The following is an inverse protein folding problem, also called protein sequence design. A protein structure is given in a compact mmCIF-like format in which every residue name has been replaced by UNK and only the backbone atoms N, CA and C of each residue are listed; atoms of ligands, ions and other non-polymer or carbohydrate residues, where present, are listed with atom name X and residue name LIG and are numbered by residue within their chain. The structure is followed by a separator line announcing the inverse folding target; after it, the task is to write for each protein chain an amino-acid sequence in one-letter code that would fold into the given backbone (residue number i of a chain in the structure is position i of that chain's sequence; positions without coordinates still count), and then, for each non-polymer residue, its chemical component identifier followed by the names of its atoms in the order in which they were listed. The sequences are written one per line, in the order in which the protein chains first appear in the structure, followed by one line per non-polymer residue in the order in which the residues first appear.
data_IF_612305756315
#
_entry.id   IF_612305756315
#
_cell.length_a   1.000
_cell.length_b   1.000
_cell.length_c   1.000
_cell.angle_alpha   90.00
_cell.angle_beta   90.00
_cell.angle_gamma   90.00
#
_symmetry.space_group_name_H-M   'P 1'
#
loop_
_entity.id
_entity.type
_entity.pdbx_description
1 polymer ?
#
# COMPACT_ATOMS: atom_id res chain seq x y z
N UNK A 1 16.91 -34.21 85.09
CA UNK A 1 16.11 -33.34 84.24
C UNK A 1 17.31 -32.64 83.35
N UNK A 2 18.25 -33.10 82.89
CA UNK A 2 18.96 -32.19 82.37
C UNK A 2 19.06 -32.15 80.40
N UNK A 3 18.15 -32.95 79.68
CA UNK A 3 18.00 -33.30 78.61
C UNK A 3 17.12 -32.37 77.87
N UNK A 4 15.98 -31.63 78.91
CA UNK A 4 15.30 -30.52 78.18
C UNK A 4 15.86 -29.44 77.99
N UNK A 5 16.31 -28.17 78.60
CA UNK A 5 17.22 -27.30 78.16
C UNK A 5 17.85 -26.68 77.18
N UNK A 6 18.34 -27.94 76.76
CA UNK A 6 19.64 -27.86 75.37
C UNK A 6 18.67 -27.76 73.79
N UNK A 7 17.13 -28.25 74.25
CA UNK A 7 16.54 -28.23 72.66
C UNK A 7 15.57 -27.45 73.13
N UNK A 8 15.32 -26.35 73.60
CA UNK A 8 14.69 -25.18 74.04
C UNK A 8 16.03 -23.59 73.29
N UNK A 9 17.21 -24.11 73.99
CA UNK A 9 17.89 -22.85 73.35
C UNK A 9 18.41 -23.19 71.71
N UNK A 10 18.18 -24.39 71.10
CA UNK A 10 18.40 -24.17 70.07
C UNK A 10 17.16 -23.74 69.12
N UNK A 11 16.42 -23.94 69.56
CA UNK A 11 15.09 -23.52 68.78
C UNK A 11 14.45 -22.10 68.78
N UNK A 12 14.88 -21.47 70.07
CA UNK A 12 15.32 -19.94 70.23
C UNK A 12 16.28 -19.43 68.92
N UNK A 13 16.75 -19.81 69.04
CA UNK A 13 18.09 -19.54 68.03
C UNK A 13 17.84 -19.28 66.87
N UNK A 14 17.07 -20.28 66.42
CA UNK A 14 16.50 -20.83 64.84
C UNK A 14 15.42 -19.42 64.56
N UNK A 15 14.83 -19.06 65.53
CA UNK A 15 13.73 -18.18 65.52
C UNK A 15 14.21 -16.88 65.50
N UNK A 16 15.48 -16.34 66.05
CA UNK A 16 15.83 -14.91 65.50
C UNK A 16 16.27 -14.80 64.16
N UNK A 17 16.63 -15.78 63.53
CA UNK A 17 17.68 -15.45 61.87
C UNK A 17 16.32 -15.60 60.81
N UNK A 18 15.21 -15.85 61.42
CA UNK A 18 14.42 -15.54 60.30
C UNK A 18 13.37 -14.15 60.47
N UNK A 19 14.06 -13.33 60.88
CA UNK A 19 13.48 -11.80 60.86
C UNK A 19 14.56 -10.87 59.98
N UNK A 20 15.55 -10.89 59.39
CA UNK A 20 16.37 -9.97 58.93
C UNK A 20 16.47 -10.66 57.86
N UNK A 21 15.37 -10.87 56.53
CA UNK A 21 15.60 -11.27 55.09
C UNK A 21 14.32 -10.30 54.85
N UNK A 22 14.00 -8.74 55.24
CA UNK A 22 12.90 -8.00 54.65
C UNK A 22 13.86 -6.50 54.60
N UNK A 23 13.56 -6.47 53.44
CA UNK A 23 13.92 -5.10 52.89
C UNK A 23 15.23 -4.68 52.13
N UNK A 24 15.78 -5.62 51.66
CA UNK A 24 16.70 -5.20 50.49
C UNK A 24 16.08 -4.08 49.57
N UNK A 25 16.37 -2.83 49.57
CA UNK A 25 15.97 -1.86 48.31
C UNK A 25 15.56 -2.55 47.17
N UNK A 26 14.77 -3.37 46.80
CA UNK A 26 14.40 -2.93 45.42
C UNK A 26 14.37 -1.98 44.67
N UNK A 27 15.76 -1.96 44.43
CA UNK A 27 16.28 -1.17 43.21
C UNK A 27 15.09 -1.45 42.26
N UNK A 28 13.86 -0.43 41.56
CA UNK A 28 12.81 -0.38 40.73
C UNK A 28 14.04 0.08 40.09
N UNK A 29 14.89 -0.80 39.20
CA UNK A 29 15.52 -0.01 38.07
C UNK A 29 14.28 0.19 37.18
N UNK A 30 13.70 1.16 36.84
CA UNK A 30 12.83 1.53 35.62
C UNK A 30 13.35 0.38 34.52
N UNK A 31 12.83 -0.66 34.32
CA UNK A 31 12.80 -1.22 32.96
C UNK A 31 12.10 -0.69 32.13
N UNK A 32 12.52 0.07 31.41
CA UNK A 32 12.10 0.90 30.58
C UNK A 32 10.65 0.26 30.41
N UNK A 33 9.75 0.97 30.67
CA UNK A 33 8.76 -0.53 30.15
C UNK A 33 8.33 0.01 28.78
N UNK A 34 8.40 -1.06 27.83
CA UNK A 34 8.35 -1.30 26.18
C UNK A 34 7.51 -0.78 25.68
N UNK A 35 7.01 0.94 25.93
CA UNK A 35 6.44 1.68 25.34
C UNK A 35 6.73 1.85 23.79
N UNK A 36 6.18 2.35 23.26
CA UNK A 36 6.54 2.79 21.34
C UNK A 36 7.40 1.54 20.91
N UNK A 37 7.44 0.09 20.97
CA UNK A 37 7.69 -0.78 20.43
C UNK A 37 6.37 -1.61 19.69
N UNK A 38 5.99 -1.73 18.54
CA UNK A 38 5.56 -2.86 18.11
C UNK A 38 4.61 -2.57 16.45
N UNK A 39 5.36 -1.31 15.79
CA UNK A 39 4.94 -1.26 14.40
C UNK A 39 5.99 -0.54 13.93
N UNK A 40 6.65 -0.84 12.57
CA UNK A 40 7.62 0.08 11.69
C UNK A 40 6.48 1.56 11.78
N UNK A 41 7.04 2.49 12.83
CA UNK A 41 6.15 4.03 12.88
C UNK A 41 6.66 4.50 12.00
N UNK A 42 7.62 4.41 10.65
CA UNK A 42 8.09 5.56 10.27
C UNK A 42 7.65 6.82 10.24
N UNK A 43 8.77 7.88 10.29
CA UNK A 43 8.12 9.16 10.96
C UNK A 43 7.09 9.40 11.77
N UNK A 44 7.72 8.38 12.81
CA UNK A 44 6.92 9.03 14.21
C UNK A 44 7.49 8.89 15.11
N UNK A 45 7.47 10.21 15.81
CA UNK A 45 8.61 10.31 17.39
C UNK A 45 7.06 9.97 17.81
N UNK A 46 7.54 8.90 19.15
CA UNK A 46 6.54 8.44 20.04
C UNK A 46 7.34 8.56 21.57
N UNK A 47 6.48 9.18 22.94
CA UNK A 47 7.12 9.08 23.61
C UNK A 47 6.21 8.62 24.78
N UNK A 48 6.19 7.74 25.46
CA UNK A 48 5.45 7.72 27.32
C UNK A 48 5.55 8.56 28.28
N UNK A 49 3.86 8.83 28.65
CA UNK A 49 3.74 9.42 29.97
C UNK A 49 4.39 8.55 30.77
N UNK A 50 3.96 9.01 32.67
CA UNK A 50 4.62 8.33 33.56
C UNK A 50 2.92 7.91 34.03
N UNK A 51 1.94 7.85 33.26
CA UNK A 51 0.58 7.44 33.56
C UNK A 51 0.44 6.43 32.25
N UNK A 52 1.66 5.78 31.66
CA UNK A 52 1.41 5.09 31.06
C UNK A 52 1.00 5.24 29.54
N UNK A 53 0.74 6.56 29.38
CA UNK A 53 -0.17 7.24 28.03
C UNK A 53 1.09 7.14 26.73
N UNK A 54 1.06 6.88 25.78
CA UNK A 54 2.00 6.81 24.55
C UNK A 54 1.48 8.40 23.86
N UNK A 55 2.54 9.18 23.78
CA UNK A 55 2.27 10.11 23.24
C UNK A 55 3.11 10.29 21.59
N UNK A 56 2.46 11.06 20.74
CA UNK A 56 2.67 10.53 19.68
C UNK A 56 3.23 12.00 18.91
N UNK A 57 3.81 12.25 17.84
CA UNK A 57 4.08 13.19 16.96
C UNK A 57 4.84 12.78 15.47
N UNK A 58 4.14 12.99 14.31
CA UNK A 58 4.54 13.27 13.11
C UNK A 58 4.53 14.71 12.07
N UNK A 59 5.69 15.13 11.58
CA UNK A 59 5.49 16.09 10.15
C UNK A 59 5.83 15.18 9.05
N UNK A 60 5.05 15.99 7.86
CA UNK A 60 5.09 15.79 6.59
C UNK A 60 4.70 16.84 5.95
N UNK A 61 4.93 16.07 4.46
CA UNK A 61 4.55 17.27 3.58
C UNK A 61 3.51 16.90 2.55
N UNK A 62 2.50 17.25 2.21
CA UNK A 62 1.24 16.98 1.86
C UNK A 62 1.39 17.10 0.03
N UNK A 63 0.42 16.36 -0.34
CA UNK A 63 0.15 16.16 -2.03
C UNK A 63 1.45 15.46 -2.63
N UNK A 64 1.99 14.47 -2.14
CA UNK A 64 3.26 13.27 -2.48
C UNK A 64 2.00 12.06 -3.11
N UNK A 65 2.57 11.89 -4.01
CA UNK A 65 1.44 10.71 -4.62
C UNK A 65 3.07 9.49 -5.53
N UNK A 66 3.12 8.20 -5.07
CA UNK A 66 3.54 7.53 -5.61
C UNK A 66 2.78 6.47 -6.15
N UNK A 67 2.86 6.81 -7.99
CA UNK A 67 2.21 5.67 -8.58
C UNK A 67 2.29 4.96 -9.49
N UNK A 68 2.15 3.15 -8.92
CA UNK A 68 2.67 2.63 -9.58
C UNK A 68 1.64 1.83 -10.77
N UNK A 69 2.11 1.78 -12.24
CA UNK A 69 1.12 0.94 -13.18
C UNK A 69 1.72 -0.79 -13.15
N UNK A 70 0.83 -1.55 -12.96
CA UNK A 70 0.70 -2.56 -12.92
C UNK A 70 -0.10 -3.20 -14.29
N UNK A 71 0.80 -3.86 -15.27
CA UNK A 71 0.34 -4.25 -17.03
C UNK A 71 0.37 -5.28 -16.81
N UNK A 72 -0.40 -6.04 -17.27
CA UNK A 72 -0.87 -7.20 -18.00
C UNK A 72 -0.08 -7.55 -18.99
N UNK A 73 0.81 -7.93 -19.63
CA UNK A 73 1.94 -7.60 -20.67
C UNK A 73 1.40 -8.89 -21.30
N UNK A 74 0.45 -10.11 -20.94
CA UNK A 74 -0.12 -10.84 -21.90
C UNK A 74 -0.49 -10.35 -23.22
N UNK A 75 -0.01 -11.65 -24.45
CA UNK A 75 -0.22 -11.66 -25.93
C UNK A 75 -1.74 -10.53 -25.73
N UNK A 76 -2.80 -11.37 -25.06
CA UNK A 76 -3.72 -10.45 -25.44
C UNK A 76 -4.16 -9.06 -25.33
N UNK A 77 -3.51 -8.21 -24.58
CA UNK A 77 -3.38 -7.33 -23.96
C UNK A 77 -3.23 -6.20 -24.69
N UNK A 78 -2.67 -6.32 -25.90
CA UNK A 78 -1.81 -5.41 -26.61
C UNK A 78 -3.28 -4.60 -27.35
N UNK A 79 -4.70 -4.47 -27.12
CA UNK A 79 -5.25 -3.30 -27.60
C UNK A 79 -5.86 -2.37 -26.64
N UNK A 80 -5.84 -3.45 -25.20
CA UNK A 80 -6.33 -2.46 -23.67
C UNK A 80 -5.39 -1.72 -23.39
N UNK A 81 -4.07 -2.18 -23.70
CA UNK A 81 -2.45 -1.12 -23.78
C UNK A 81 -2.54 -0.10 -24.41
N UNK A 82 -2.81 -0.31 -25.75
CA UNK A 82 -3.21 1.15 -26.25
C UNK A 82 -4.55 2.08 -26.04
N UNK A 83 -5.40 1.48 -25.74
CA UNK A 83 -6.89 2.05 -25.10
C UNK A 83 -6.50 2.85 -24.37
N UNK A 84 -6.00 2.71 -22.58
CA UNK A 84 -5.27 3.19 -21.83
C UNK A 84 -4.07 4.42 -22.11
N UNK A 85 -3.64 3.33 -22.85
CA UNK A 85 -2.11 4.74 -23.07
C UNK A 85 -3.08 5.70 -23.64
N UNK A 86 -3.81 6.04 -24.80
CA UNK A 86 -4.80 7.11 -25.10
C UNK A 86 -5.00 7.84 -24.50
N UNK A 87 -5.49 7.28 -22.67
CA UNK A 87 -6.46 8.05 -22.02
C UNK A 87 -5.36 8.44 -21.18
N UNK A 88 -4.41 8.22 -20.59
CA UNK A 88 -3.42 8.95 -19.52
C UNK A 88 -3.37 10.41 -19.72
N UNK A 89 -3.62 10.65 -20.76
CA UNK A 89 -3.77 12.32 -20.11
C UNK A 89 -4.80 13.06 -19.54
N UNK A 90 -5.53 12.04 -19.17
CA UNK A 90 -7.18 12.80 -18.42
C UNK A 90 -6.27 12.42 -16.84
N UNK A 91 -5.82 11.64 -16.55
CA UNK A 91 -4.97 10.97 -15.58
C UNK A 91 -3.87 11.93 -14.63
N UNK A 92 -3.49 12.49 -15.89
CA UNK A 92 -2.10 13.53 -15.78
C UNK A 92 -2.68 14.75 -15.32
N UNK A 93 -3.71 15.07 -16.11
CA UNK A 93 -4.21 16.92 -16.09
C UNK A 93 -4.89 16.36 -14.19
N UNK A 94 -5.79 15.32 -14.14
CA UNK A 94 -6.02 15.93 -12.58
C UNK A 94 -5.01 16.15 -11.40
N UNK A 95 -4.05 15.03 -11.69
CA UNK A 95 -2.68 14.88 -11.10
C UNK A 95 -2.06 16.19 -10.99
N UNK A 96 -2.23 17.01 -12.23
CA UNK A 96 -1.43 18.17 -12.07
C UNK A 96 -2.19 19.44 -11.66
N UNK A 97 -3.21 19.38 -11.89
CA UNK A 97 -4.24 20.21 -11.57
C UNK A 97 -4.58 20.41 -10.16
N UNK A 98 -4.76 19.43 -9.29
CA UNK A 98 -4.19 19.15 -8.15
C UNK A 98 -2.72 19.06 -7.38
N UNK A 99 -1.98 20.07 -8.18
CA UNK A 99 -0.40 20.45 -8.13
C UNK A 99 0.06 19.51 -7.09
N UNK A 100 0.26 17.83 -7.38
CA UNK A 100 0.97 17.01 -7.04
C UNK A 100 2.15 16.73 -7.42
N UNK A 101 3.27 16.08 -6.09
CA UNK A 101 4.25 15.71 -6.73
C UNK A 101 4.35 14.45 -6.36
N UNK A 102 4.59 14.11 -8.16
CA UNK A 102 4.21 12.42 -8.07
C UNK A 102 5.57 12.05 -8.65
N UNK A 103 5.60 10.66 -8.12
CA UNK A 103 6.78 9.56 -9.25
C UNK A 103 5.38 8.64 -9.71
N UNK A 104 5.67 8.26 -11.34
CA UNK A 104 5.10 7.40 -11.63
C UNK A 104 6.21 6.06 -12.09
N UNK A 105 5.90 4.81 -11.65
CA UNK A 105 6.69 3.74 -12.28
C UNK A 105 5.65 2.74 -13.19
N UNK A 106 6.41 1.79 -13.37
CA UNK A 106 5.56 0.52 -14.40
C UNK A 106 6.24 -0.51 -14.13
N UNK A 107 5.61 -1.92 -13.54
CA UNK A 107 5.96 -3.16 -13.59
C UNK A 107 4.90 -4.03 -14.33
N UNK A 108 5.41 -5.11 -14.37
CA UNK A 108 4.16 -5.98 -15.43
C UNK A 108 3.69 -7.52 -14.59
N UNK A 109 2.95 -7.71 -14.97
CA UNK A 109 2.06 -9.19 -14.07
C UNK A 109 3.33 -10.71 -14.55
N UNK A 110 4.22 -10.42 -14.85
CA UNK A 110 5.32 -11.46 -15.62
C UNK A 110 6.26 -11.34 -14.31
N UNK A 111 6.16 -12.46 -13.47
CA UNK A 111 6.94 -12.74 -12.24
C UNK A 111 8.17 -13.44 -12.36
N UNK A 112 8.03 -14.10 -13.78
CA UNK A 112 9.03 -14.76 -14.11
C UNK A 112 10.42 -14.34 -14.74
N UNK A 113 10.03 -13.78 -15.40
CA UNK A 113 10.77 -12.75 -16.31
C UNK A 113 11.25 -11.75 -15.46
N UNK A 114 10.35 -10.43 -15.12
CA UNK A 114 10.36 -9.35 -14.68
C UNK A 114 10.87 -9.18 -13.57
N UNK A 115 9.91 -9.75 -12.64
CA UNK A 115 10.47 -10.17 -11.38
C UNK A 115 10.09 -8.58 -10.24
N UNK A 116 9.00 -8.08 -10.93
CA UNK A 116 8.79 -6.55 -10.11
C UNK A 116 10.16 -5.71 -10.30
N UNK A 117 10.82 -5.49 -11.59
CA UNK A 117 11.69 -4.75 -11.80
C UNK A 117 11.02 -3.48 -12.33
N UNK A 118 11.05 -2.23 -11.73
CA UNK A 118 10.29 -1.17 -12.82
C UNK A 118 11.36 -1.06 -13.98
N UNK A 119 10.32 -1.15 -14.89
CA UNK A 119 10.23 -0.59 -16.60
C UNK A 119 11.06 0.61 -16.90
N UNK A 120 12.11 0.61 -17.64
CA UNK A 120 13.06 1.54 -18.35
C UNK A 120 12.03 2.62 -19.19
N UNK A 121 11.89 3.60 -18.89
CA UNK A 121 11.31 4.86 -20.14
C UNK A 121 12.33 5.21 -20.92
N UNK A 122 11.76 5.75 -22.21
CA UNK A 122 12.25 5.45 -23.24
C UNK A 122 13.77 6.76 -22.65
N UNK A 123 13.60 7.51 -21.72
CA UNK A 123 15.16 8.15 -21.20
C UNK A 123 15.77 7.19 -20.43
N UNK A 124 15.36 6.56 -20.37
CA UNK A 124 16.41 5.36 -19.42
C UNK A 124 16.35 5.06 -17.69
N UNK A 125 14.87 6.74 -17.01
CA UNK A 125 14.68 6.32 -15.98
C UNK A 125 14.08 5.61 -15.67
N UNK A 126 13.44 5.43 -14.24
CA UNK A 126 13.23 3.88 -13.67
C UNK A 126 12.01 3.96 -13.24
N UNK A 127 11.35 6.21 -13.39
CA UNK A 127 10.11 6.38 -13.08
C UNK A 127 10.34 8.10 -13.34
N UNK A 128 9.43 8.42 -13.58
CA UNK A 128 9.04 9.81 -14.35
C UNK A 128 8.39 10.81 -12.31
N UNK A 129 8.58 12.13 -13.07
CA UNK A 129 8.50 13.16 -11.58
C UNK A 129 7.79 13.90 -12.75
N UNK A 130 7.29 15.10 -12.13
CA UNK A 130 6.57 16.17 -13.12
C UNK A 130 8.12 17.30 -13.59
N UNK A 131 8.97 17.12 -13.21
CA UNK A 131 10.42 17.70 -14.31
C UNK A 131 10.40 16.44 -15.62
N UNK A 132 10.51 15.29 -15.53
CA UNK A 132 10.59 14.16 -16.66
C UNK A 132 10.16 15.44 -17.64
N UNK A 133 10.82 15.20 -18.85
CA UNK A 133 10.22 15.77 -20.41
C UNK A 133 9.44 14.82 -21.18
N UNK A 134 8.49 15.27 -21.31
CA UNK A 134 7.48 14.21 -22.08
C UNK A 134 6.40 13.29 -21.20
N UNK A 135 6.10 13.07 -20.09
CA UNK A 135 6.02 12.54 -19.32
C UNK A 135 5.00 11.68 -19.89
N UNK A 136 3.78 12.55 -20.83
CA UNK A 136 2.81 11.32 -21.64
C UNK A 136 2.80 10.55 -22.30
N UNK A 137 3.73 11.16 -23.15
CA UNK A 137 4.42 10.03 -23.75
C UNK A 137 5.46 9.12 -23.65
N UNK A 138 6.68 9.68 -22.72
CA UNK A 138 7.21 8.50 -22.12
C UNK A 138 6.48 7.31 -21.97
N UNK A 139 5.41 7.60 -20.74
CA UNK A 139 4.50 6.69 -20.31
C UNK A 139 3.72 6.05 -21.41
N UNK A 140 3.26 6.52 -22.02
CA UNK A 140 2.28 5.82 -23.30
C UNK A 140 3.02 4.99 -23.80
N UNK A 141 4.03 5.14 -24.01
CA UNK A 141 4.91 4.22 -24.78
C UNK A 141 5.78 3.17 -23.67
N UNK A 142 5.67 3.32 -22.47
CA UNK A 142 6.02 2.20 -21.68
C UNK A 142 4.77 1.49 -21.01
N UNK A 143 3.94 1.68 -21.14
CA UNK A 143 2.41 1.15 -20.73
C UNK A 143 2.32 0.01 -22.01
N UNK A 144 2.15 0.50 -23.11
CA UNK A 144 2.04 -0.24 -24.84
C UNK A 144 3.91 -1.36 -24.87
N UNK A 145 3.40 -2.85 -24.52
CA UNK A 145 4.13 -3.40 -24.59
C UNK A 145 5.09 -4.16 -25.90
N UNK A 146 6.09 -3.93 -25.96
CA UNK A 146 6.71 -4.30 -27.17
C UNK A 146 6.73 -5.77 -27.31
N UNK A 147 6.85 -6.45 -26.30
CA UNK A 147 6.83 -7.96 -26.29
C UNK A 147 5.13 -8.16 -26.00
N UNK A 148 4.56 -7.45 -25.72
CA UNK A 148 2.64 -8.12 -25.67
C UNK A 148 2.57 -7.73 -27.69
N UNK A 149 2.55 -6.88 -27.90
CA UNK A 149 2.33 -6.78 -29.28
C UNK A 149 3.10 -7.51 -30.16
N UNK A 150 4.27 -8.06 -30.27
CA UNK A 150 5.29 -9.00 -30.71
C UNK A 150 4.58 -10.34 -30.36
N UNK A 151 4.00 -11.08 -29.54
CA UNK A 151 3.08 -11.79 -29.10
C UNK A 151 1.64 -12.18 -30.27
N UNK A 152 1.01 -10.66 -30.39
CA UNK A 152 -0.22 -11.25 -31.01
C UNK A 152 0.41 -10.85 -32.08
N UNK A 153 1.16 -10.21 -32.64
CA UNK A 153 1.60 -10.07 -33.90
C UNK A 153 2.17 -11.29 -34.92
N UNK A 154 2.38 -12.20 -33.88
CA UNK A 154 3.29 -13.64 -34.37
C UNK A 154 2.11 -14.79 -33.92
N UNK A 155 0.68 -14.68 -33.68
CA UNK A 155 -0.14 -15.40 -33.85
C UNK A 155 -0.36 -16.59 -32.60
N UNK A 156 0.47 -15.69 -31.64
CA UNK A 156 0.30 -16.06 -30.07
C UNK A 156 1.65 -17.31 -29.86
N UNK A 157 2.41 -17.29 -30.74
CA UNK A 157 3.79 -18.46 -30.82
C UNK A 157 4.01 -18.05 -29.35
N UNK A 158 3.92 -19.15 -28.57
CA UNK A 158 4.66 -19.23 -26.99
C UNK A 158 5.92 -18.95 -26.73
N UNK A 159 6.77 -19.06 -28.24
CA UNK A 159 8.75 -18.76 -27.75
C UNK A 159 8.56 -17.22 -28.03
N UNK A 160 7.25 -16.37 -28.41
CA UNK A 160 7.56 -14.87 -28.32
C UNK A 160 6.64 -14.59 -27.47
N UNK A 161 5.87 -14.75 -26.43
CA UNK A 161 4.84 -14.36 -26.31
C UNK A 161 5.35 -14.46 -24.45
N UNK A 162 4.86 -13.14 -23.26
CA UNK A 162 5.17 -13.69 -22.19
C UNK A 162 4.73 -14.00 -21.34
N UNK A 163 4.62 -14.38 -20.37
CA UNK A 163 3.77 -15.66 -19.31
C UNK A 163 2.61 -15.45 -19.17
N UNK A 164 1.90 -16.70 -19.50
CA UNK A 164 0.22 -16.32 -19.47
C UNK A 164 -0.14 -17.17 -17.77
N UNK A 165 0.50 -16.59 -17.02
CA UNK A 165 0.64 -16.52 -15.92
C UNK A 165 0.69 -15.62 -14.79
N UNK A 166 -0.19 -14.90 -14.98
CA UNK A 166 -0.67 -12.99 -14.74
C UNK A 166 -0.85 -12.69 -13.54
N UNK A 167 0.33 -12.13 -12.34
CA UNK A 167 0.31 -12.08 -11.32
C UNK A 167 0.82 -11.09 -11.07
N UNK A 168 -0.31 -9.68 -10.63
CA UNK A 168 0.21 -8.30 -10.42
C UNK A 168 0.16 -8.09 -9.33
N UNK A 169 -0.81 -9.27 -7.88
CA UNK A 169 -0.09 -8.11 -6.96
C UNK A 169 1.25 -9.49 -6.58
N UNK A 170 1.63 -10.41 -6.74
CA UNK A 170 2.88 -11.05 -6.99
C UNK A 170 3.98 -9.95 -7.39
N UNK A 171 3.50 -9.52 -8.30
CA UNK A 171 4.87 -8.34 -9.28
C UNK A 171 4.76 -7.30 -7.94
N UNK A 172 4.15 -7.10 -7.50
CA UNK A 172 3.96 -5.85 -6.39
C UNK A 172 4.59 -6.05 -5.34
N UNK A 173 4.32 -7.25 -4.76
CA UNK A 173 5.13 -7.80 -3.44
C UNK A 173 6.55 -8.29 -3.68
N UNK A 174 6.91 -7.95 -4.86
CA UNK A 174 7.94 -8.65 -5.57
C UNK A 174 8.76 -7.13 -5.45
N UNK A 175 8.02 -5.95 -6.27
CA UNK A 175 8.59 -4.56 -6.55
C UNK A 175 9.16 -3.87 -5.22
N UNK A 176 8.26 -4.02 -3.91
CA UNK A 176 8.18 -3.60 -2.80
C UNK A 176 9.80 -4.36 -2.37
N UNK A 177 10.18 -5.64 -2.04
CA UNK A 177 11.06 -6.57 -1.96
C UNK A 177 12.51 -5.99 -2.56
N UNK A 178 12.40 -5.33 -3.89
CA UNK A 178 13.46 -5.17 -4.64
C UNK A 178 14.49 -3.76 -4.04
N UNK A 179 15.71 -3.61 -3.86
CA UNK A 179 16.35 -2.78 -3.22
C UNK A 179 16.85 -1.53 -3.95
N UNK A 180 16.73 -2.46 -5.08
CA UNK A 180 16.69 -1.33 -6.70
C UNK A 180 15.46 -0.12 -6.62
N UNK A 181 14.63 -0.62 -6.03
CA UNK A 181 12.88 0.28 -6.30
C UNK A 181 12.87 1.28 -4.76
N UNK A 182 13.50 0.51 -3.76
CA UNK A 182 13.00 1.30 -2.14
C UNK A 182 13.35 2.92 -2.68
N UNK A 183 14.47 3.61 -3.77
CA UNK A 183 14.55 5.02 -3.59
C UNK A 183 13.41 5.48 -4.05
N UNK A 184 12.55 4.35 -4.91
CA UNK A 184 10.98 5.46 -5.39
C UNK A 184 10.18 5.84 -4.62
N UNK A 185 9.86 4.90 -3.64
CA UNK A 185 8.74 4.91 -2.57
C UNK A 185 9.31 6.08 -1.88
N UNK A 186 8.05 7.44 -1.39
CA UNK A 186 8.75 8.17 -0.63
C UNK A 186 7.90 8.52 0.66
N UNK A 187 8.64 9.15 1.75
CA UNK A 187 7.79 8.93 3.28
C UNK A 187 6.84 9.59 2.81
N UNK A 188 5.46 9.60 3.46
CA UNK A 188 4.10 10.50 3.60
C UNK A 188 3.43 10.49 2.24
N UNK A 189 3.78 10.03 0.98
CA UNK A 189 3.60 9.97 0.22
C UNK A 189 2.22 8.76 0.20
N UNK A 190 1.34 9.37 -1.03
CA UNK A 190 0.22 8.26 -0.93
C UNK A 190 0.27 7.16 -2.01
N UNK A 191 0.72 6.14 -1.80
CA UNK A 191 0.52 4.98 -2.76
C UNK A 191 -0.29 4.68 -3.67
N UNK A 192 -0.42 4.87 -4.97
CA UNK A 192 -1.10 4.67 -5.46
C UNK A 192 -0.99 3.78 -6.52
N UNK A 193 -1.31 2.19 -6.64
CA UNK A 193 -1.76 1.20 -8.10
C UNK A 193 -2.90 1.65 -8.69
N UNK A 194 -2.36 1.07 -9.76
CA UNK A 194 -2.83 0.95 -11.28
C UNK A 194 -2.85 0.06 -12.16
N UNK A 195 -3.65 -1.39 -12.33
CA UNK A 195 -3.56 -2.31 -12.69
C UNK A 195 -4.17 -2.46 -13.91
N UNK A 196 -3.87 -3.00 -14.96
CA UNK A 196 -4.56 -3.67 -16.21
C UNK A 196 -4.29 -4.79 -16.52
N UNK A 197 -5.64 -5.51 -16.63
CA UNK A 197 -5.34 -7.11 -17.13
C UNK A 197 -6.72 -7.68 -17.53
N UNK A 198 -7.13 -8.46 -18.42
CA UNK A 198 -7.74 -9.13 -18.43
C UNK A 198 -8.31 -10.42 -18.16
N UNK A 199 -7.24 -10.86 -17.14
CA UNK A 199 -7.76 -11.77 -16.36
C UNK A 199 -7.93 -11.26 -14.19
N UNK A 200 -7.67 -12.71 -13.63
CA UNK A 200 -7.11 -12.17 -12.44
C UNK A 200 -5.90 -12.69 -12.05
N UNK A 201 -5.30 -12.63 -10.69
CA UNK A 201 -4.32 -13.01 -9.83
C UNK A 201 -4.13 -14.56 -10.07
N UNK A 202 -3.25 -14.37 -10.98
CA UNK A 202 -2.90 -15.80 -11.03
C UNK A 202 -4.31 -16.62 -12.23
N UNK A 203 -4.43 -16.01 -12.96
CA UNK A 203 -5.52 -16.07 -14.59
C UNK A 203 -6.37 -16.33 -13.69
N UNK A 204 -6.94 -17.18 -12.78
CA UNK A 204 -8.58 -17.48 -12.65
C UNK A 204 -8.27 -17.10 -11.03
N UNK A 205 -7.29 -16.39 -10.26
CA UNK A 205 -7.39 -16.42 -8.73
C UNK A 205 -7.80 -17.23 -8.39
N UNK A 206 -6.72 -18.38 -8.96
CA UNK A 206 -5.96 -19.53 -7.71
C UNK A 206 -7.28 -20.70 -7.70
N UNK A 207 -8.26 -20.63 -8.79
CA UNK A 207 -9.31 -21.52 -8.45
C UNK A 207 -9.09 -22.34 -10.33
N UNK A 208 -7.74 -22.59 -11.28
CA UNK A 208 -7.19 -23.28 -11.93
C UNK A 208 -6.65 -24.80 -11.52
N UNK A 209 -6.39 -25.66 -11.79
CA UNK A 209 -6.09 -26.98 -10.77
C UNK A 209 -4.36 -26.74 -11.34
N UNK A 210 -3.84 -27.27 -10.39
CA UNK A 210 -2.11 -26.67 -10.09
C UNK A 210 -1.64 -25.15 -10.29
N UNK A 211 -2.41 -24.37 -10.33
CA UNK A 211 -2.11 -23.13 -9.99
C UNK A 211 -2.86 -22.38 -8.99
N UNK A 212 -2.95 -22.93 -7.86
CA UNK A 212 -3.22 -22.03 -6.73
C UNK A 212 -2.78 -20.90 -6.02
N UNK A 213 -3.32 -20.18 -5.61
CA UNK A 213 -2.33 -18.69 -5.05
C UNK A 213 -1.72 -19.33 -4.12
N UNK A 214 -0.64 -18.21 -4.08
CA UNK A 214 0.59 -18.70 -3.12
C UNK A 214 0.64 -17.64 -2.25
N UNK A 215 1.62 -17.23 -1.10
CA UNK A 215 1.14 -16.52 -0.46
C UNK A 215 1.53 -14.87 -0.87
N UNK A 216 2.35 -14.62 -1.78
CA UNK A 216 2.59 -13.67 -2.43
C UNK A 216 1.13 -12.70 -3.11
N UNK A 217 0.67 -14.15 -3.75
CA UNK A 217 -0.61 -13.43 -4.30
C UNK A 217 -1.76 -12.71 -3.56
N UNK A 218 -1.80 -12.81 -2.70
CA UNK A 218 -2.90 -12.69 -1.74
C UNK A 218 -2.94 -10.79 -1.26
N UNK A 219 -4.07 -10.22 -1.53
CA UNK A 219 -4.20 -8.91 -0.92
C UNK A 219 -3.72 -8.75 0.27
N UNK A 220 -4.04 -9.61 1.09
CA UNK A 220 -3.57 -9.56 2.54
C UNK A 220 -1.87 -9.48 2.71
N UNK A 221 -1.02 -10.12 2.26
CA UNK A 221 0.12 -10.50 1.85
C UNK A 221 0.82 -8.54 1.27
N UNK A 222 0.16 -8.39 0.60
CA UNK A 222 0.71 -7.14 -0.33
C UNK A 222 -0.05 -6.06 0.96
N UNK A 223 -1.23 -5.88 1.33
CA UNK A 223 -1.25 -4.91 2.10
C UNK A 223 -0.25 -4.46 3.28
N UNK A 224 -0.02 -6.19 4.20
CA UNK A 224 -0.10 -6.15 5.27
C UNK A 224 2.34 -5.79 4.92
N UNK A 225 2.25 -6.12 4.06
CA UNK A 225 3.86 -5.73 3.23
C UNK A 225 4.49 -4.34 3.46
N UNK A 226 3.28 -3.33 2.66
CA UNK A 226 3.12 -1.94 2.08
C UNK A 226 3.37 -1.39 4.06
N UNK A 227 2.58 -1.60 4.85
CA UNK A 227 2.52 -1.42 5.99
C UNK A 227 3.85 -1.47 7.01
N UNK A 228 4.18 -2.53 6.94
CA UNK A 228 5.76 -3.04 7.21
C UNK A 228 6.77 -2.72 7.24
N UNK A 229 6.76 -2.49 5.55
CA UNK A 229 8.03 -1.41 4.74
C UNK A 229 8.24 -0.45 4.47
N UNK A 230 6.69 0.35 4.17
CA UNK A 230 6.58 1.95 3.87
C UNK A 230 5.56 2.68 5.29
N UNK A 231 5.40 1.65 6.30
CA UNK A 231 5.49 2.11 7.46
C UNK A 231 4.13 2.03 7.46
N UNK A 232 3.08 2.01 8.82
CA UNK A 232 1.50 2.02 9.23
C UNK A 232 0.56 2.92 8.50
N UNK A 233 1.17 4.31 8.45
CA UNK A 233 0.56 5.02 7.90
C UNK A 233 0.80 5.78 6.64
N UNK A 234 1.38 5.18 5.66
CA UNK A 234 1.69 5.01 4.52
C UNK A 234 0.02 4.62 3.74
N UNK A 235 -0.54 5.54 3.48
CA UNK A 235 -1.90 5.64 2.47
C UNK A 235 -1.41 4.69 1.38
N UNK A 236 -2.54 3.80 0.99
CA UNK A 236 -2.33 2.95 0.07
C UNK A 236 -3.45 3.09 -0.59
N UNK A 237 -4.11 2.67 -2.46
CA UNK A 237 -5.03 2.74 -3.04
C UNK A 237 -4.53 1.31 -3.94
N UNK A 238 -5.55 1.15 -4.37
CA UNK A 238 -5.67 0.15 -5.47
C UNK A 238 -6.72 -0.01 -6.90
N UNK A 239 -6.17 0.80 -7.75
CA UNK A 239 -7.05 0.91 -9.00
C UNK A 239 -7.31 -0.24 -10.14
N UNK A 240 -8.36 -0.72 -10.42
CA UNK A 240 -7.92 -2.11 -11.41
C UNK A 240 -8.53 -1.78 -12.47
N UNK A 241 -8.77 -1.88 -13.71
CA UNK A 241 -9.04 -1.51 -15.27
C UNK A 241 -9.52 -3.16 -15.46
N UNK A 242 -10.76 -4.09 -15.30
CA UNK A 242 -10.01 -5.64 -15.67
C UNK A 242 -11.78 -5.95 -16.07
N UNK A 243 -11.93 -7.26 -16.10
CA UNK A 243 -12.95 -7.93 -16.67
C UNK A 243 -13.93 -7.63 -14.66
N UNK A 244 -14.82 -7.37 -14.77
CA UNK A 244 -15.97 -7.06 -13.75
C UNK A 244 -16.36 -8.46 -13.09
N UNK A 245 -16.33 -8.81 -11.92
CA UNK A 245 -16.55 -9.84 -11.19
C UNK A 245 -18.47 -9.37 -11.56
N UNK A 246 -18.98 -10.56 -12.27
CA UNK A 246 -20.25 -10.93 -12.89
C UNK A 246 -20.51 -10.08 -14.24
N UNK A 247 -19.63 -9.41 -14.69
CA UNK A 247 -20.04 -8.84 -16.28
C UNK A 247 -19.52 -9.95 -17.38
N UNK A 248 -20.67 -10.75 -17.65
CA UNK A 248 -20.93 -12.21 -18.52
C UNK A 248 -20.56 -11.30 -19.84
N UNK A 249 -20.89 -10.24 -20.36
CA UNK A 249 -21.28 -9.86 -21.44
C UNK A 249 -19.24 -9.40 -21.92
N UNK A 250 -18.79 -8.47 -20.86
CA UNK A 250 -17.37 -8.54 -21.13
C UNK A 250 -16.54 -9.71 -20.92
N UNK A 251 -16.81 -10.35 -19.85
CA UNK A 251 -15.84 -12.35 -20.28
C UNK A 251 -15.94 -12.44 -21.39
N UNK A 252 -17.28 -12.86 -22.16
CA UNK A 252 -17.53 -13.31 -23.12
C UNK A 252 -16.99 -12.47 -24.50
N UNK A 253 -16.77 -11.32 -24.30
CA UNK A 253 -16.29 -10.58 -24.94
C UNK A 253 -14.58 -10.42 -25.31
N UNK A 254 -13.82 -10.82 -24.46
CA UNK A 254 -12.35 -11.50 -24.15
C UNK A 254 -12.14 -13.00 -24.71
N UNK A 255 -12.87 -13.68 -25.12
CA UNK A 255 -12.25 -14.61 -26.10
C UNK A 255 -12.09 -14.71 -27.09
N UNK A 256 -10.85 -14.41 -27.27
CA UNK A 256 -10.11 -14.82 -28.95
C UNK A 256 -9.87 -15.89 -29.80
N UNK A 257 -10.85 -15.76 -30.84
CA UNK A 257 -10.68 -17.12 -31.79
C UNK A 257 -9.70 -17.14 -32.29
N UNK A 258 -8.49 -18.01 -32.57
CA UNK A 258 -7.11 -18.36 -32.83
C UNK A 258 -7.55 -18.95 -34.65
N UNK A 259 -7.01 -18.32 -35.94
CA UNK A 259 -7.34 -18.84 -36.81
C UNK A 259 -6.93 -20.97 -36.76
N UNK A 260 -5.67 -21.33 -35.88
CA UNK A 260 -5.70 -22.36 -35.50
C UNK A 260 -6.58 -23.02 -34.75
N UNK A 261 -7.92 -22.83 -34.54
CA UNK A 261 -8.49 -23.65 -33.63
C UNK A 261 -8.59 -23.44 -32.02
N UNK A 262 -7.17 -22.60 -31.72
CA UNK A 262 -7.36 -21.90 -30.13
C UNK A 262 -8.16 -21.19 -30.06
N UNK A 263 -8.42 -21.08 -28.87
CA UNK A 263 -8.78 -19.52 -27.45
C UNK A 263 -8.06 -19.35 -26.73
N UNK A 264 -7.70 -17.99 -26.25
CA UNK A 264 -7.53 -17.17 -25.41
C UNK A 264 -8.91 -16.90 -24.73
N UNK A 265 -8.64 -16.63 -23.43
CA UNK A 265 -9.64 -16.66 -22.53
C UNK A 265 -9.18 -15.45 -21.64
N UNK A 266 -10.04 -14.52 -21.28
CA UNK A 266 -9.83 -14.02 -20.05
C UNK A 266 -10.95 -13.96 -18.81
N UNK A 267 -10.72 -13.91 -17.88
CA UNK A 267 -11.33 -13.85 -16.56
C UNK A 267 -11.56 -12.84 -15.65
N UNK A 268 -12.63 -12.91 -14.66
CA UNK A 268 -12.94 -12.13 -13.72
C UNK A 268 -11.79 -11.75 -12.77
N UNK A 269 -11.66 -10.20 -12.88
CA UNK A 269 -10.63 -10.07 -12.29
C UNK A 269 -10.93 -9.69 -10.23
N UNK A 270 -11.31 -11.10 -10.19
CA UNK A 270 -12.09 -10.77 -8.53
C UNK A 270 -11.38 -10.69 -7.38
N UNK A 271 -10.04 -11.00 -7.61
CA UNK A 271 -8.82 -10.80 -6.24
C UNK A 271 -8.41 -9.36 -6.67
N UNK A 272 -7.80 -8.62 -7.34
CA UNK A 272 -7.91 -7.36 -7.72
C UNK A 272 -9.12 -6.19 -7.48
N UNK A 273 -10.50 -7.29 -7.53
CA UNK A 273 -11.69 -6.41 -7.39
C UNK A 273 -11.66 -5.96 -5.88
N UNK A 274 -10.85 -7.02 -5.27
CA UNK A 274 -11.14 -7.10 -3.65
C UNK A 274 -10.19 -5.73 -3.18
N UNK A 275 -9.30 -5.73 -3.65
CA UNK A 275 -8.16 -4.35 -3.41
C UNK A 275 -8.52 -3.12 -3.65
N UNK A 276 -8.85 -3.07 -4.77
CA UNK A 276 -10.40 -1.90 -5.08
C UNK A 276 -11.03 -1.38 -4.13
N UNK A 277 -11.87 -2.35 -4.40
CA UNK A 277 -12.82 -2.25 -2.94
C UNK A 277 -12.68 -3.00 -1.42
N UNK A 278 -11.83 -2.75 -0.89
CA UNK A 278 -11.35 -3.78 0.66
C UNK A 278 -12.81 -3.73 1.29
N UNK A 279 -12.91 -4.84 1.74
CA UNK A 279 -13.89 -4.78 3.42
C UNK A 279 -13.07 -4.43 4.67
N UNK A 280 -13.55 -4.15 5.57
CA UNK A 280 -12.88 -3.33 6.73
C UNK A 280 -11.75 -4.30 7.01
N UNK A 281 -12.65 -5.76 7.20
CA UNK A 281 -10.93 -6.55 7.76
C UNK A 281 -10.35 -6.09 6.88
N UNK A 282 -9.65 -6.25 5.28
CA UNK A 282 -8.28 -5.62 4.18
C UNK A 282 -7.97 -4.46 5.48
N UNK A 283 -8.97 -3.40 5.33
CA UNK A 283 -8.33 -1.73 5.69
C UNK A 283 -7.75 -2.01 6.94
N UNK A 284 -9.07 -2.80 7.82
CA UNK A 284 -7.77 -3.13 9.31
C UNK A 284 -6.60 -3.98 9.57
N UNK A 285 -5.95 -4.12 8.02
CA UNK A 285 -4.14 -5.08 7.95
C UNK A 285 -3.51 -4.00 7.63
N UNK A 286 -3.69 -2.41 7.05
CA UNK A 286 -3.00 -1.53 6.64
C UNK A 286 -3.98 0.06 6.08
N UNK A 287 -2.69 1.20 5.66
CA UNK A 287 -3.28 2.22 5.08
C UNK A 287 -4.39 1.77 3.76
N UNK A 288 -4.85 0.86 3.63
CA UNK A 288 -5.45 0.38 2.20
C UNK A 288 -6.88 1.15 2.26
N UNK A 289 -7.18 2.40 1.35
CA UNK A 289 -8.15 2.70 1.44
C UNK A 289 -8.98 2.15 -0.41
N UNK A 290 -10.28 3.05 -0.25
CA UNK A 290 -10.77 2.72 -1.51
C UNK A 290 -10.07 2.98 -2.79
N UNK A 291 -10.16 2.22 -3.85
CA UNK A 291 -9.34 2.40 -4.99
C UNK A 291 -10.98 2.62 -5.82
N UNK A 292 -10.82 1.85 -7.24
CA UNK A 292 -11.39 2.09 -8.34
C UNK A 292 -11.68 0.91 -9.15
N UNK A 293 -12.90 0.81 -9.55
CA UNK A 293 -13.04 -0.64 -10.44
C UNK A 293 -13.90 -0.18 -11.82
N UNK A 294 -12.50 -0.29 -12.82
CA UNK A 294 -12.29 0.09 -14.11
C UNK A 294 -13.09 -1.08 -14.63
N UNK A 295 -13.64 -1.33 -15.95
CA UNK A 295 -14.05 -2.20 -16.91
C UNK A 295 -12.97 -2.41 -18.51
N UNK A 296 -12.42 -3.12 -18.34
CA UNK A 296 -11.81 -3.64 -19.68
C UNK A 296 -12.64 -3.19 -20.65
N UNK A 297 -13.79 -3.58 -20.91
CA UNK A 297 -14.72 -3.43 -22.09
C UNK A 297 -14.89 -2.66 -22.20
N UNK A 298 -14.98 -0.98 -21.62
CA UNK A 298 -15.47 -0.24 -21.76
C UNK A 298 -14.59 0.41 -23.17
N UNK A 299 -16.18 1.17 -23.93
CA UNK A 299 -15.02 1.56 -25.25
C UNK A 299 -14.40 2.77 -25.22
N UNK A 300 -14.15 3.29 -24.07
CA UNK A 300 -13.49 4.27 -23.73
C UNK A 300 -12.84 4.38 -22.29
N UNK A 301 -11.87 4.06 -22.28
CA UNK A 301 -11.06 4.95 -20.31
C UNK A 301 -10.98 6.16 -19.51
N UNK A 302 -11.14 7.31 -20.69
CA UNK A 302 -11.54 8.33 -20.53
C UNK A 302 -12.05 8.48 -19.17
N UNK A 303 -13.24 7.97 -18.60
CA UNK A 303 -14.34 7.99 -17.59
C UNK A 303 -13.35 7.62 -16.61
N UNK A 304 -12.43 6.37 -16.69
CA UNK A 304 -12.08 5.94 -15.55
C UNK A 304 -11.05 6.11 -15.14
N UNK A 305 -10.15 6.54 -16.03
CA UNK A 305 -8.67 7.40 -16.03
C UNK A 305 -9.11 8.61 -14.95
N UNK A 306 -10.02 9.79 -15.13
CA UNK A 306 -10.61 10.68 -14.62
C UNK A 306 -11.05 10.15 -13.33
N UNK A 307 -11.83 9.12 -12.87
CA UNK A 307 -12.07 8.96 -11.45
C UNK A 307 -10.99 7.87 -11.03
N UNK A 308 -10.09 7.68 -10.95
CA UNK A 308 -8.46 7.46 -11.12
C UNK A 308 -7.85 8.81 -10.39
N UNK A 309 -7.92 9.56 -11.25
CA UNK A 309 -7.22 10.81 -10.64
C UNK A 309 -8.23 11.43 -9.57
N UNK A 310 -9.26 11.80 -9.83
CA UNK A 310 -9.94 12.30 -8.55
C UNK A 310 -9.89 11.35 -7.51
N UNK A 311 -10.32 10.33 -6.92
CA UNK A 311 -9.45 9.69 -5.75
C UNK A 311 -8.08 9.87 -5.97
N UNK A 312 -7.27 9.81 -5.98
CA UNK A 312 -5.78 9.70 -6.26
C UNK A 312 -5.69 11.23 -5.11
N UNK A 313 -6.43 12.56 -6.30
CA UNK A 313 -6.67 13.80 -5.46
C UNK A 313 -7.36 14.00 -4.14
N UNK A 314 -8.38 12.95 -4.08
CA UNK A 314 -8.99 12.92 -2.45
C UNK A 314 -8.53 12.42 -1.45
N UNK A 315 -7.27 11.72 -1.79
CA UNK A 315 -6.53 10.67 -0.55
C UNK A 315 -5.10 11.29 -0.26
N UNK A 316 -4.63 12.35 -1.08
CA UNK A 316 -3.54 12.61 -1.39
C UNK A 316 -3.11 13.59 0.00
N UNK A 317 -4.11 14.01 0.58
CA UNK A 317 -3.72 15.11 1.51
C UNK A 317 -4.59 14.04 2.46
N UNK A 318 -4.65 12.78 3.32
CA UNK A 318 -5.50 12.01 4.27
C UNK A 318 -4.09 12.03 5.54
N UNK A 319 -4.38 11.27 6.65
CA UNK A 319 -3.16 10.83 7.31
C UNK A 319 -4.16 10.01 8.22
N UNK A 320 -3.46 8.53 8.41
CA UNK A 320 -4.14 7.25 8.71
C UNK A 320 -3.58 6.96 10.36
N UNK A 321 -4.34 7.54 11.17
CA UNK A 321 -3.98 7.62 12.92
C UNK A 321 -3.53 5.92 12.76
N UNK A 322 -2.21 5.43 13.58
CA UNK A 322 -2.20 4.16 13.57
C UNK A 322 -2.80 3.76 15.25
N UNK A 323 -4.03 4.23 15.86
CA UNK A 323 -4.40 3.85 16.88
C UNK A 323 -5.56 5.16 16.66
N UNK A 324 -6.41 4.89 18.00
CA UNK A 324 -8.16 5.18 18.50
C UNK A 324 -7.66 6.59 19.25
N UNK A 325 -7.17 8.26 19.16
CA UNK A 325 -6.50 8.91 20.23
C UNK A 325 -7.90 9.12 21.49
N UNK A 326 -7.05 9.47 22.38
CA UNK A 326 -8.00 9.99 23.64
C UNK A 326 -8.66 11.10 23.60
N UNK A 327 -9.32 11.40 24.18
CA UNK A 327 -10.54 12.59 23.94
C UNK A 327 -9.59 14.42 24.15
N UNK A 328 -9.42 14.92 23.06
CA UNK A 328 -9.01 15.91 23.18
C UNK A 328 -7.30 16.09 23.23
N UNK A 329 -7.02 14.53 22.59
CA UNK A 329 -5.23 14.69 22.20
C UNK A 329 -4.92 15.02 21.33
N UNK A 330 -5.64 15.07 20.13
CA UNK A 330 -5.15 15.02 18.67
C UNK A 330 -5.57 16.27 18.62
N UNK A 331 -4.14 16.75 18.01
CA UNK A 331 -4.21 18.41 17.58
C UNK A 331 -3.75 18.31 15.75
N UNK A 332 -3.75 18.96 14.79
CA UNK A 332 -3.21 19.03 13.63
C UNK A 332 -2.89 20.48 13.19
N UNK A 333 -1.68 20.79 12.94
CA UNK A 333 -1.02 22.06 12.31
C UNK A 333 -0.97 22.27 11.18
N UNK A 334 -1.19 23.35 10.39
CA UNK A 334 -0.20 23.26 9.32
C UNK A 334 0.57 24.74 9.27
N UNK A 335 1.95 24.33 7.90
CA UNK A 335 2.69 25.48 8.02
C UNK A 335 2.95 25.80 6.37
N UNK A 336 2.41 26.76 5.73
CA UNK A 336 2.75 27.21 4.52
C UNK A 336 4.00 28.09 4.40
N UNK A 337 4.63 27.71 3.14
CA UNK A 337 5.57 28.32 3.21
C UNK A 337 6.79 29.53 4.04
N UNK A 338 7.19 28.74 5.10
CA UNK A 338 7.96 28.93 6.37
C UNK A 338 7.46 29.39 7.03
N UNK A 339 6.08 30.11 7.42
CA UNK A 339 5.57 30.55 7.98
C UNK A 339 4.87 29.45 9.48
N UNK A 340 4.56 30.80 10.72
CA UNK A 340 4.23 29.64 11.91
C UNK A 340 3.57 28.72 11.60
N UNK A 341 3.31 27.56 12.54
CA UNK A 341 2.56 26.45 12.74
C UNK A 341 1.18 26.62 13.38
N UNK A 342 -0.08 26.73 12.37
CA UNK A 342 -1.40 27.74 12.83
C UNK A 342 -2.51 26.27 12.62
N UNK A 343 -3.17 25.97 13.64
CA UNK A 343 -4.22 24.59 14.00
C UNK A 343 -5.29 24.84 12.77
N UNK A 344 -6.03 23.64 12.04
CA UNK A 344 -6.95 23.62 10.99
C UNK A 344 -7.79 22.59 11.70
N UNK A 345 -9.39 23.13 11.25
CA UNK A 345 -10.27 22.01 10.54
C UNK A 345 -9.81 21.05 10.47
N UNK A 346 -10.58 19.57 11.18
CA UNK A 346 -10.26 18.21 10.33
C UNK A 346 -11.38 17.44 10.76
N UNK A 347 -11.75 16.58 9.94
CA UNK A 347 -12.62 15.49 10.15
C UNK A 347 -11.79 14.00 10.75
N UNK A 348 -12.04 13.18 11.68
CA UNK A 348 -11.60 11.97 11.49
C UNK A 348 -13.00 10.87 11.26
N UNK A 349 -12.83 9.68 10.31
CA UNK A 349 -13.66 9.04 9.95
C UNK A 349 -13.64 7.29 10.55
N UNK A 350 -14.73 6.48 10.56
CA UNK A 350 -14.71 5.44 11.49
C UNK A 350 -13.54 4.16 11.33
N UNK A 351 -12.29 4.96 10.25
CA UNK A 351 -11.71 4.13 10.17
C UNK A 351 -10.23 4.82 11.00
N UNK A 352 -10.25 5.72 11.60
CA UNK A 352 -9.19 6.94 12.02
C UNK A 352 -8.32 7.21 10.92
N UNK A 353 -9.04 7.80 9.66
CA UNK A 353 -8.01 8.40 8.62
C UNK A 353 -8.58 9.55 8.89
N UNK A 354 -7.46 10.50 9.11
CA UNK A 354 -7.47 12.20 9.11
C UNK A 354 -8.42 12.64 7.40
N UNK A 355 -9.22 13.44 7.18
CA UNK A 355 -9.39 14.40 6.24
C UNK A 355 -9.38 15.71 6.64
N UNK A 356 -9.02 16.21 5.70
CA UNK A 356 -9.11 17.69 5.46
C UNK A 356 -10.14 18.84 4.91
N UNK A 357 -10.64 19.42 5.09
CA UNK A 357 -11.52 20.46 4.83
C UNK A 357 -11.54 21.97 5.19
N UNK A 358 -11.05 22.89 4.51
CA UNK A 358 -10.38 22.36 2.80
C UNK A 358 -9.18 21.63 2.59
N UNK A 359 -9.19 20.75 1.22
CA UNK A 359 -7.83 20.39 1.28
C UNK A 359 -6.85 20.85 1.09
N UNK A 360 -5.65 20.34 1.62
CA UNK A 360 -4.47 20.81 1.62
C UNK A 360 -3.59 21.02 -0.09
N UNK A 361 -3.45 22.73 0.30
CA UNK A 361 -2.60 23.36 -0.92
C UNK A 361 -1.09 22.15 -0.83
N UNK A 362 -0.54 21.57 -2.03
CA UNK A 362 0.18 20.68 -2.13
C UNK A 362 1.65 21.36 -1.97
N UNK A 363 2.57 20.23 -1.01
CA UNK A 363 3.51 21.17 -0.71
C UNK A 363 3.54 21.69 0.92
N UNK A 364 2.28 21.78 1.88
CA UNK A 364 1.55 22.12 3.15
C UNK A 364 2.73 21.46 4.00
N UNK A 365 3.29 22.20 4.38
CA UNK A 365 3.73 20.95 5.97
C UNK A 365 2.85 20.86 6.69
N UNK A 366 2.54 19.63 7.59
CA UNK A 366 1.19 19.24 8.80
C UNK A 366 2.51 18.46 9.24
N UNK A 367 1.57 18.99 10.27
CA UNK A 367 2.10 18.62 11.65
C UNK A 367 1.09 17.61 12.73
N UNK A 368 0.89 16.72 13.08
CA UNK A 368 -0.27 15.92 13.90
C UNK A 368 0.29 15.35 15.13
N UNK A 369 0.04 15.97 16.31
CA UNK A 369 0.43 15.27 17.66
C UNK A 369 -1.11 14.57 17.85
N UNK A 370 -0.86 13.33 18.67
CA UNK A 370 -1.97 12.61 19.53
C UNK A 370 -1.46 11.80 20.45
N UNK A 371 -2.77 11.18 21.55
CA UNK A 371 -2.25 10.51 22.54
C UNK A 371 -2.99 9.30 22.07
N UNK A 372 -2.49 7.77 22.36
CA UNK A 372 -2.91 6.49 22.71
C UNK A 372 -3.38 6.17 24.23
N UNK A 373 -3.95 4.56 24.55
CA UNK A 373 -3.61 4.10 25.87
C UNK A 373 -2.71 3.35 25.30
N UNK A 374 -2.02 2.73 26.20
CA UNK A 374 -1.17 1.72 25.71
C UNK A 374 -2.16 0.17 26.35
N UNK A 375 -2.67 -0.11 24.56
CA UNK A 375 -3.43 -1.42 25.30
C UNK A 375 -2.39 -2.31 25.11
N UNK A 376 -2.13 -3.15 26.80
CA UNK A 376 -1.40 -3.76 27.04
C UNK A 376 -1.91 -5.30 26.52
#
# INVERSE_FOLDING_TARGET
MAKDRVVKRLILLWLLFLFYTGCSDVGFEIRQSSSCQEAPLKGIVCSQGEDGINHYSTEFVSGKVDVIFVIDNSGSMSVEQKQMAQRLGNLLEKINLAQMDYRIAVITTDVKKDKGQFLKFPDGSLFLTPQSPKVLEQLKQTIQRQETLTCDQNNYNPSMCPSGDERGIYALNLALDRPENTSFFRDSAHLSVILLSDEDERSAGGTLSGFPLEPYDLPETLIQKVALQLGMTKTFSFHSVIVKPGDAQCLNAQIVHLPNGRNLYGYYGKTYAKLSRPSDNLKALGGLVDGTIGSICASDYAAQMGDIGSRVSEVVDSYQLPCEPIDNSLTVEISERGNAFTEIPFEVDNNLMIHFNPPLPAGTRVKIRWSCPNYL
#
